data_IF_611389084095
#
_entry.id   IF_611389084095
#
_cell.length_a   1.000
_cell.length_b   1.000
_cell.length_c   1.000
_cell.angle_alpha   90.00
_cell.angle_beta   90.00
_cell.angle_gamma   90.00
#
_symmetry.space_group_name_H-M   'P 1'
#
loop_
_entity.id
_entity.type
_entity.pdbx_description
1 polymer ?
#
# COMPACT_ATOMS: atom_id res chain seq x y z
N UNK A 1 35.45 -24.35 -40.44
CA UNK A 1 35.35 -22.49 -40.49
C UNK A 1 33.98 -22.25 -40.97
N UNK A 2 33.52 -21.20 -40.61
CA UNK A 2 32.44 -20.64 -41.42
C UNK A 2 31.02 -20.61 -40.65
N UNK A 3 30.93 -20.33 -39.32
CA UNK A 3 29.31 -20.12 -39.14
C UNK A 3 29.60 -17.99 -39.87
N UNK A 4 29.00 -17.83 -41.14
CA UNK A 4 28.90 -16.36 -41.66
C UNK A 4 27.20 -15.97 -41.15
N UNK A 5 27.34 -15.53 -40.34
CA UNK A 5 25.22 -14.80 -40.21
C UNK A 5 25.56 -13.68 -40.07
N UNK A 6 24.80 -13.95 -41.60
CA UNK A 6 24.47 -13.01 -42.38
C UNK A 6 24.11 -11.47 -41.57
N UNK A 7 24.91 -10.49 -41.95
CA UNK A 7 24.99 -8.70 -40.91
C UNK A 7 23.25 -8.03 -40.32
N UNK A 8 22.24 -8.74 -41.49
CA UNK A 8 20.95 -8.51 -40.83
C UNK A 8 20.50 -8.96 -39.87
N UNK A 9 20.84 -10.48 -39.49
CA UNK A 9 20.42 -11.71 -38.64
C UNK A 9 20.93 -11.18 -36.63
N UNK A 10 22.84 -10.43 -37.29
CA UNK A 10 23.20 -9.74 -35.70
C UNK A 10 21.92 -9.01 -35.91
N UNK A 11 22.06 -7.78 -36.13
CA UNK A 11 21.04 -6.13 -36.26
C UNK A 11 19.91 -6.98 -35.53
N UNK A 12 19.00 -7.65 -35.94
CA UNK A 12 17.78 -7.96 -35.33
C UNK A 12 18.05 -8.66 -34.01
N UNK A 13 19.00 -9.37 -33.22
CA UNK A 13 19.17 -9.79 -32.65
C UNK A 13 19.54 -9.13 -30.93
N UNK A 14 20.26 -8.13 -31.84
CA UNK A 14 21.04 -7.13 -30.75
C UNK A 14 19.79 -5.60 -30.64
N UNK A 15 18.90 -5.80 -31.19
CA UNK A 15 17.78 -4.85 -31.20
C UNK A 15 16.80 -5.70 -30.29
N UNK A 16 16.87 -7.07 -30.13
CA UNK A 16 15.89 -7.71 -29.51
C UNK A 16 16.30 -7.86 -27.98
N UNK A 17 17.33 -8.36 -27.71
CA UNK A 17 18.56 -8.14 -26.70
C UNK A 17 18.27 -6.62 -25.57
N UNK A 18 18.28 -5.78 -26.71
CA UNK A 18 18.32 -4.44 -25.94
C UNK A 18 16.85 -3.94 -25.51
N UNK A 19 15.72 -4.59 -26.50
CA UNK A 19 14.73 -4.29 -26.20
C UNK A 19 14.18 -5.06 -25.11
N UNK A 20 14.42 -6.23 -24.48
CA UNK A 20 14.28 -7.14 -23.54
C UNK A 20 14.99 -6.52 -22.59
N UNK A 21 16.05 -6.12 -22.67
CA UNK A 21 16.74 -5.06 -21.17
C UNK A 21 16.09 -4.02 -20.82
N UNK A 22 15.58 -3.37 -21.83
CA UNK A 22 14.97 -1.91 -21.48
C UNK A 22 13.72 -2.06 -20.69
N UNK A 23 13.37 -3.47 -21.03
CA UNK A 23 11.64 -3.43 -20.15
C UNK A 23 12.34 -3.89 -19.49
N UNK A 24 13.21 -5.15 -18.38
CA UNK A 24 13.31 -5.53 -16.99
C UNK A 24 13.72 -4.19 -16.57
N UNK A 25 14.77 -3.42 -16.99
CA UNK A 25 14.84 -2.26 -15.96
C UNK A 25 13.92 -1.16 -15.65
N UNK A 26 13.10 -1.03 -16.26
CA UNK A 26 11.36 -0.19 -16.07
C UNK A 26 10.90 -1.12 -15.13
N UNK A 27 10.74 -2.36 -14.76
CA UNK A 27 9.95 -3.73 -14.20
C UNK A 27 10.20 -3.30 -12.43
N UNK A 28 11.80 -3.06 -12.63
CA UNK A 28 12.29 -2.59 -10.95
C UNK A 28 12.08 -1.30 -10.77
N UNK A 29 11.10 -0.31 -11.47
CA UNK A 29 11.02 0.88 -10.54
C UNK A 29 9.73 1.29 -10.10
N UNK A 30 9.08 0.07 -9.86
CA UNK A 30 7.65 -0.01 -9.65
C UNK A 30 7.00 -0.99 -8.07
N UNK A 31 8.41 -1.07 -7.54
CA UNK A 31 8.28 -1.65 -6.13
C UNK A 31 7.91 -0.99 -4.85
N UNK A 32 6.96 -0.33 -4.80
CA UNK A 32 5.80 0.02 -4.01
C UNK A 32 6.43 -1.17 -2.81
N UNK A 33 7.64 -0.66 -1.59
CA UNK A 33 8.20 -1.13 -0.92
C UNK A 33 6.56 -1.75 -0.03
N UNK A 34 6.47 -3.16 0.15
CA UNK A 34 5.33 -3.31 1.34
C UNK A 34 5.43 -2.54 2.84
N UNK A 35 6.57 -1.58 3.21
CA UNK A 35 6.12 -0.54 4.13
C UNK A 35 5.22 1.01 3.68
N UNK A 36 5.22 0.60 2.52
CA UNK A 36 4.86 2.07 1.56
C UNK A 36 3.16 2.10 1.64
N UNK A 37 2.71 1.14 2.56
CA UNK A 37 1.18 1.08 2.01
C UNK A 37 0.52 2.09 1.76
N UNK A 38 -0.30 2.39 0.68
CA UNK A 38 -1.03 3.72 0.57
C UNK A 38 -2.23 4.03 0.80
N UNK A 39 -2.67 2.94 2.11
CA UNK A 39 -3.50 3.04 2.99
C UNK A 39 -3.14 3.43 4.11
N UNK A 40 -2.06 3.02 4.93
CA UNK A 40 -1.12 3.65 5.84
C UNK A 40 -0.76 5.12 6.11
N UNK A 41 -0.75 5.96 4.81
CA UNK A 41 -0.35 7.27 4.80
C UNK A 41 -0.31 8.55 5.61
N UNK A 42 -1.26 8.18 7.03
CA UNK A 42 -1.00 8.98 8.32
C UNK A 42 -0.89 7.88 9.81
N UNK A 43 -0.35 8.44 10.37
CA UNK A 43 -0.13 8.08 11.89
C UNK A 43 -1.50 7.65 12.29
N UNK A 44 -2.40 8.50 12.07
CA UNK A 44 -4.02 8.08 12.56
C UNK A 44 -4.79 6.36 11.88
N UNK A 45 -4.37 6.46 10.53
CA UNK A 45 -4.40 5.55 10.03
C UNK A 45 -3.63 4.04 10.17
N UNK A 46 -2.62 4.31 10.36
CA UNK A 46 -1.62 3.51 10.99
C UNK A 46 -2.14 2.48 12.22
N UNK A 47 -2.29 3.92 13.46
CA UNK A 47 -2.63 3.23 14.64
C UNK A 47 -4.15 3.02 14.51
N UNK A 48 -5.11 2.97 14.18
CA UNK A 48 -6.01 2.46 13.84
C UNK A 48 -6.05 0.89 12.99
N UNK A 49 -5.25 0.63 12.09
CA UNK A 49 -4.95 -0.71 11.99
C UNK A 49 -4.00 -1.49 12.85
N UNK A 50 -2.95 -0.85 13.57
CA UNK A 50 -1.72 -1.25 14.45
C UNK A 50 -2.18 -2.14 15.51
N UNK A 51 -2.47 -0.74 16.27
CA UNK A 51 -2.59 -0.33 17.57
C UNK A 51 -4.08 -0.90 18.29
N UNK A 52 -5.16 0.09 17.72
CA UNK A 52 -6.41 0.11 18.05
C UNK A 52 -7.18 -1.24 18.37
N UNK A 53 -6.69 -2.08 18.10
CA UNK A 53 -7.01 -3.67 18.00
C UNK A 53 -7.30 -3.85 19.50
N UNK A 54 -5.83 -3.42 20.22
CA UNK A 54 -5.75 -3.62 21.56
C UNK A 54 -5.29 -2.28 22.52
N UNK A 55 -5.20 -0.89 21.78
CA UNK A 55 -5.59 0.28 22.47
C UNK A 55 -6.72 0.81 22.72
N UNK A 56 -7.63 0.10 21.18
CA UNK A 56 -9.14 1.05 21.39
C UNK A 56 -8.76 2.41 20.53
N UNK A 57 -9.62 2.84 19.68
CA UNK A 57 -9.64 3.90 18.70
C UNK A 57 -9.15 4.98 19.55
N UNK A 58 -10.03 5.26 20.76
CA UNK A 58 -9.60 6.11 21.81
C UNK A 58 -8.45 6.35 22.51
N UNK A 59 -7.22 5.35 22.61
CA UNK A 59 -6.55 5.08 23.18
C UNK A 59 -6.64 4.45 24.83
N UNK A 60 -8.06 4.52 25.10
CA UNK A 60 -8.02 3.50 26.59
C UNK A 60 -7.28 2.65 27.28
N UNK A 61 -6.86 1.61 26.04
CA UNK A 61 -6.48 0.44 26.62
C UNK A 61 -7.39 -0.76 26.40
N UNK A 62 -9.09 -0.04 25.78
CA UNK A 62 -10.43 -0.91 25.59
C UNK A 62 -10.05 -1.55 24.29
N UNK A 63 -9.60 -1.96 23.56
CA UNK A 63 -9.84 -2.58 22.09
C UNK A 63 -10.42 -3.48 21.80
N UNK A 64 -11.02 -4.16 20.71
CA UNK A 64 -12.05 -4.95 21.05
C UNK A 64 -11.03 -6.74 21.21
N UNK A 65 -9.67 -6.81 20.83
CA UNK A 65 -9.21 -7.98 21.43
C UNK A 65 -8.38 -7.41 23.12
N UNK A 66 -8.88 -6.64 23.50
CA UNK A 66 -8.87 -6.30 25.30
C UNK A 66 -9.96 -7.27 25.76
N UNK A 67 -10.96 -7.89 24.72
CA UNK A 67 -11.86 -9.15 25.60
C UNK A 67 -11.33 -10.42 25.63
N UNK A 68 -9.72 -10.76 25.44
CA UNK A 68 -9.15 -11.69 25.66
C UNK A 68 -8.86 -11.88 27.37
N UNK A 69 -8.83 -11.12 28.10
CA UNK A 69 -8.52 -11.04 29.47
C UNK A 69 -7.35 -11.21 29.57
N UNK A 70 -6.24 -10.12 28.78
CA UNK A 70 -5.14 -9.88 28.64
C UNK A 70 -4.26 -9.16 29.81
N UNK A 71 -3.11 -10.38 30.50
CA UNK A 71 -2.68 -9.86 31.73
C UNK A 71 -1.37 -9.26 31.30
N UNK A 72 -0.61 -8.20 31.72
CA UNK A 72 -1.14 -6.75 32.11
C UNK A 72 -1.78 -6.69 30.33
N UNK A 73 -3.23 -5.76 31.11
CA UNK A 73 -4.15 -4.93 30.00
C UNK A 73 -3.31 -3.79 29.37
N UNK A 74 -3.60 -3.63 28.04
CA UNK A 74 -3.12 -2.63 27.35
C UNK A 74 -3.15 -1.23 27.82
N UNK A 75 -2.18 -0.37 27.80
CA UNK A 75 -1.74 0.71 28.04
C UNK A 75 -3.05 1.69 27.53
N UNK A 76 -3.39 2.30 28.64
CA UNK A 76 -4.49 3.38 28.10
C UNK A 76 -3.24 4.91 28.49
N UNK A 77 -3.77 5.42 26.94
CA UNK A 77 -2.89 6.51 26.52
C UNK A 77 -3.58 7.91 27.04
N UNK A 78 -4.54 7.91 27.38
CA UNK A 78 -5.05 8.94 28.04
C UNK A 78 -5.04 9.18 29.62
N UNK A 79 -4.01 8.49 29.89
CA UNK A 79 -3.57 8.71 31.39
C UNK A 79 -2.30 9.73 31.64
N UNK A 80 -2.56 10.72 31.79
CA UNK A 80 -1.83 11.92 31.26
C UNK A 80 -0.54 11.59 32.52
N UNK A 81 -0.61 11.45 34.30
CA UNK A 81 0.27 11.46 34.75
C UNK A 81 1.37 10.05 34.47
N UNK A 82 0.92 9.21 33.80
CA UNK A 82 1.40 7.91 33.14
C UNK A 82 2.43 8.69 31.90
N UNK A 83 1.71 9.13 31.28
CA UNK A 83 2.48 9.61 29.90
C UNK A 83 3.65 10.63 29.50
N UNK A 84 3.19 11.48 30.74
CA UNK A 84 4.62 12.67 31.70
C UNK A 84 5.54 11.41 31.97
N UNK A 85 5.36 10.69 32.39
CA UNK A 85 6.75 10.11 32.99
C UNK A 85 7.60 9.21 31.67
N UNK A 86 7.03 9.16 30.70
CA UNK A 86 7.26 8.42 29.69
C UNK A 86 8.67 9.48 28.41
N UNK A 87 9.44 9.26 28.21
CA UNK A 87 9.91 9.78 26.97
C UNK A 87 9.90 9.32 25.88
N UNK A 88 9.76 10.04 25.27
CA UNK A 88 9.90 9.85 23.54
C UNK A 88 10.41 8.57 22.99
N UNK A 89 11.90 8.41 23.26
CA UNK A 89 12.47 7.03 22.88
C UNK A 89 12.45 6.22 23.83
N UNK A 90 11.87 6.23 24.96
CA UNK A 90 10.93 4.82 25.47
C UNK A 90 10.06 4.81 24.56
N UNK A 91 8.81 5.31 24.09
CA UNK A 91 8.10 5.05 23.24
C UNK A 91 8.35 4.46 22.13
N UNK A 92 9.25 5.02 20.97
CA UNK A 92 9.86 4.35 19.79
C UNK A 92 10.17 3.50 19.65
N UNK A 93 10.97 3.44 21.35
CA UNK A 93 11.67 1.91 21.21
C UNK A 93 10.90 0.80 21.41
N UNK A 94 9.94 0.79 22.61
CA UNK A 94 8.60 -0.26 22.74
C UNK A 94 7.68 -0.29 21.53
N UNK A 95 7.59 1.07 20.74
CA UNK A 95 6.98 0.46 18.75
C UNK A 95 7.87 -0.34 18.20
N UNK A 96 9.17 0.01 18.29
CA UNK A 96 9.95 -0.45 17.21
C UNK A 96 10.69 -2.13 17.62
N UNK A 97 10.90 -1.97 18.85
CA UNK A 97 11.15 -3.39 19.44
C UNK A 97 10.46 -4.25 20.69
N UNK A 98 9.13 -3.90 20.71
CA UNK A 98 7.97 -4.13 21.51
C UNK A 98 7.90 -3.90 22.73
N UNK A 99 7.23 -4.21 23.32
CA UNK A 99 6.99 -3.96 25.02
C UNK A 99 7.93 -4.77 25.99
N UNK A 100 8.69 -5.40 25.48
CA UNK A 100 9.56 -6.71 25.85
C UNK A 100 10.75 -5.73 25.87
N UNK A 101 11.05 -4.82 25.49
CA UNK A 101 12.88 -4.00 25.27
C UNK A 101 12.62 -2.62 26.19
N UNK A 102 11.27 -2.45 26.59
CA UNK A 102 11.37 -1.37 27.54
C UNK A 102 10.81 -2.10 28.94
N UNK A 103 11.39 -3.30 29.39
CA UNK A 103 11.20 -4.32 31.03
C UNK A 103 9.81 -3.78 30.78
N UNK A 104 8.71 -4.17 29.64
CA UNK A 104 7.03 -4.34 30.22
C UNK A 104 6.75 -5.98 29.21
N UNK A 105 5.82 -6.32 29.37
CA UNK A 105 5.25 -7.70 29.08
C UNK A 105 5.61 -7.51 27.36
N UNK A 106 5.68 -8.73 27.15
CA UNK A 106 5.84 -9.38 25.66
C UNK A 106 4.60 -9.39 24.76
N UNK A 107 3.91 -8.50 25.18
CA UNK A 107 1.95 -8.92 24.44
C UNK A 107 1.60 -7.57 23.36
N UNK A 108 2.15 -6.61 23.14
CA UNK A 108 2.93 -5.91 22.49
C UNK A 108 4.62 -6.15 21.32
N UNK A 109 4.10 -6.45 20.01
CA UNK A 109 5.10 -7.01 19.26
C UNK A 109 5.88 -6.02 18.68
N UNK A 110 6.97 -6.32 18.28
CA UNK A 110 7.54 -5.48 17.30
C UNK A 110 7.73 -4.62 16.22
N UNK A 111 7.29 -3.15 15.65
CA UNK A 111 6.72 -3.56 14.59
C UNK A 111 8.04 -2.46 13.79
N UNK A 112 9.21 -2.76 14.12
CA UNK A 112 10.35 -1.88 13.77
C UNK A 112 10.54 -2.42 12.35
N UNK A 113 10.35 -3.38 11.58
CA UNK A 113 10.25 -4.66 10.19
C UNK A 113 9.42 -3.94 9.51
N UNK A 114 8.29 -4.00 10.16
CA UNK A 114 6.57 -3.12 9.39
C UNK A 114 6.53 -1.55 8.92
N UNK A 115 6.96 -1.00 10.07
CA UNK A 115 6.76 0.23 9.83
C UNK A 115 8.21 1.11 9.89
N UNK A 116 8.30 2.13 8.77
CA UNK A 116 9.02 3.31 8.57
C UNK A 116 9.51 4.14 10.02
N UNK A 117 10.95 4.23 10.01
CA UNK A 117 11.44 5.20 11.54
C UNK A 117 10.33 6.05 11.53
N UNK A 118 10.47 6.93 10.66
CA UNK A 118 9.27 8.27 10.57
C UNK A 118 8.14 7.74 10.72
N UNK A 119 7.58 6.65 10.23
CA UNK A 119 5.90 6.44 10.68
C UNK A 119 5.88 6.42 11.96
N UNK A 120 7.22 5.46 13.08
CA UNK A 120 7.23 5.29 14.20
C UNK A 120 7.19 6.28 14.58
N UNK A 121 8.14 6.94 14.61
CA UNK A 121 7.64 9.04 14.72
C UNK A 121 6.70 9.07 15.17
N UNK A 122 6.24 9.58 14.12
CA UNK A 122 4.82 10.37 13.62
C UNK A 122 3.80 9.38 14.55
N UNK A 123 3.69 8.35 14.90
CA UNK A 123 2.91 7.54 16.03
C UNK A 123 2.84 7.94 17.37
N UNK A 124 4.02 7.87 17.76
CA UNK A 124 4.45 9.00 18.94
C UNK A 124 3.75 9.94 19.39
N UNK A 125 3.59 10.72 18.01
CA UNK A 125 2.83 12.44 18.52
C UNK A 125 1.65 11.90 17.94
N UNK A 126 1.25 11.01 17.43
CA UNK A 126 -0.40 11.10 17.50
C UNK A 126 -0.70 10.37 19.00
N UNK A 127 0.25 9.31 19.01
CA UNK A 127 -0.07 8.91 20.69
C UNK A 127 -0.41 9.62 21.93
N UNK A 128 0.40 10.40 21.95
CA UNK A 128 0.74 11.60 22.97
C UNK A 128 -0.27 12.70 22.80
N UNK A 129 -1.17 12.69 21.75
CA UNK A 129 -1.78 13.68 21.64
C UNK A 129 -3.59 12.99 22.15
N UNK A 130 -3.54 11.86 22.67
CA UNK A 130 -4.43 11.25 23.38
C UNK A 130 -4.29 11.56 24.76
N UNK A 131 -3.27 11.86 25.47
CA UNK A 131 -3.29 13.03 26.93
C UNK A 131 -3.43 14.35 26.59
N UNK A 132 -3.38 14.67 25.28
CA UNK A 132 -3.49 16.34 25.45
C UNK A 132 -4.64 16.64 25.12
N UNK A 133 -5.74 15.83 24.76
CA UNK A 133 -7.34 16.15 24.47
C UNK A 133 -8.21 16.50 25.67
N UNK A 134 -7.63 16.04 26.82
CA UNK A 134 -8.37 16.73 28.43
C UNK A 134 -8.02 18.10 28.83
N UNK A 135 -7.07 18.83 28.05
CA UNK A 135 -7.45 19.98 28.55
C UNK A 135 -8.40 20.97 27.42
N UNK A 136 -8.13 20.27 25.94
CA UNK A 136 -8.75 21.41 25.06
C UNK A 136 -9.53 20.67 24.38
N UNK A 137 -10.95 20.65 24.36
CA UNK A 137 -12.09 20.14 23.61
C UNK A 137 -12.76 21.13 23.04
N UNK A 138 -12.81 21.86 21.71
CA UNK A 138 -12.18 21.39 20.37
C UNK A 138 -11.80 22.73 19.67
N UNK A 139 -10.91 22.72 19.00
CA UNK A 139 -10.58 23.88 18.06
C UNK A 139 -9.26 22.72 16.59
N UNK A 140 -10.05 22.49 15.35
CA UNK A 140 -9.92 22.42 14.41
C UNK A 140 -10.62 21.58 13.58
N UNK A 141 -11.92 22.66 14.10
CA UNK A 141 -12.52 23.31 12.88
C UNK A 141 -11.68 23.99 11.47
N UNK A 142 -11.54 23.94 10.33
CA UNK A 142 -10.64 24.60 9.73
C UNK A 142 -9.11 24.47 9.98
N UNK A 143 -8.09 23.65 8.10
CA UNK A 143 -8.38 24.08 7.37
C UNK A 143 -7.68 22.40 6.62
N UNK A 144 -9.04 22.74 5.55
CA UNK A 144 -8.45 22.06 4.06
C UNK A 144 -7.36 22.30 3.62
N UNK A 145 -6.54 21.22 3.05
CA UNK A 145 -5.37 21.73 1.95
C UNK A 145 -5.68 20.78 1.00
N UNK A 146 -6.40 20.20 0.48
CA UNK A 146 -6.36 20.33 -1.55
C UNK A 146 -4.90 18.94 -1.58
N UNK A 147 -5.61 17.62 -1.55
CA UNK A 147 -4.87 16.40 -2.22
C UNK A 147 -5.78 16.44 -3.56
N UNK A 148 -5.16 17.42 -4.27
CA UNK A 148 -5.64 16.67 -6.14
C UNK A 148 -5.97 15.85 -6.17
N UNK A 149 -7.69 15.57 -7.04
CA UNK A 149 -7.61 14.15 -7.13
C UNK A 149 -7.62 13.98 -8.12
N UNK A 150 -6.11 13.00 -8.08
CA UNK A 150 -5.32 13.02 -9.47
C UNK A 150 -6.43 11.44 -10.47
N UNK A 151 -6.56 12.13 -11.39
CA UNK A 151 -7.68 11.94 -12.93
C UNK A 151 -6.78 10.66 -13.17
N UNK A 152 -6.11 9.63 -12.57
CA UNK A 152 -5.49 8.57 -13.17
C UNK A 152 -5.97 7.73 -13.29
N UNK A 153 -7.31 7.24 -12.61
CA UNK A 153 -7.99 6.53 -12.64
C UNK A 153 -9.33 6.33 -13.67
N UNK A 154 -9.61 7.22 -14.46
CA UNK A 154 -10.63 7.39 -15.55
C UNK A 154 -9.50 6.88 -16.91
N UNK A 155 -8.85 7.58 -16.77
CA UNK A 155 -7.67 7.75 -17.65
C UNK A 155 -7.27 6.13 -18.11
N UNK A 156 -6.89 5.79 -17.45
CA UNK A 156 -6.24 3.93 -17.42
C UNK A 156 -7.60 3.12 -17.80
N UNK A 157 -8.84 3.53 -17.65
CA UNK A 157 -10.10 2.67 -17.82
C UNK A 157 -10.50 2.90 -19.35
N UNK A 158 -10.39 3.79 -19.33
CA UNK A 158 -10.69 4.02 -20.97
C UNK A 158 -9.64 3.52 -21.82
N UNK A 159 -8.30 3.49 -21.62
CA UNK A 159 -7.55 2.72 -22.88
C UNK A 159 -7.77 1.23 -22.73
N UNK A 160 -8.21 0.59 -21.41
CA UNK A 160 -8.47 -0.71 -21.12
C UNK A 160 -9.67 -0.99 -22.29
N UNK A 161 -10.75 -0.46 -22.48
CA UNK A 161 -12.34 -0.72 -23.01
C UNK A 161 -11.94 -0.27 -24.61
N UNK A 162 -11.07 0.67 -25.00
CA UNK A 162 -10.75 0.91 -26.39
C UNK A 162 -9.46 -0.35 -26.77
N UNK A 163 -9.25 -1.16 -25.91
CA UNK A 163 -8.24 -2.57 -26.13
C UNK A 163 -9.54 -3.53 -26.58
N UNK A 164 -10.00 -3.71 -25.71
CA UNK A 164 -11.48 -4.71 -25.67
C UNK A 164 -11.94 -4.42 -26.88
N UNK A 165 -12.70 -3.32 -27.06
CA UNK A 165 -13.20 -2.76 -28.60
C UNK A 165 -12.85 -3.44 -29.31
N UNK A 166 -11.18 -2.98 -29.94
CA UNK A 166 -10.45 -3.23 -31.26
C UNK A 166 -10.52 -4.81 -31.12
N UNK A 167 -9.98 -5.29 -29.89
CA UNK A 167 -10.00 -6.82 -30.31
C UNK A 167 -11.23 -7.59 -30.72
N UNK A 168 -12.68 -7.30 -29.66
CA UNK A 168 -13.70 -7.69 -30.69
C UNK A 168 -13.81 -7.50 -32.11
N UNK A 169 -13.74 -6.32 -32.10
CA UNK A 169 -14.10 -6.38 -33.42
C UNK A 169 -13.64 -6.99 -34.44
N UNK A 170 -12.00 -7.34 -34.36
CA UNK A 170 -11.25 -7.93 -35.32
C UNK A 170 -11.63 -9.52 -35.34
N UNK A 171 -12.10 -9.77 -34.03
CA UNK A 171 -12.46 -11.18 -34.10
C UNK A 171 -14.43 -11.13 -34.89
N UNK A 172 -15.16 -10.57 -34.55
CA UNK A 172 -16.26 -10.56 -35.28
C UNK A 172 -16.48 -10.70 -37.18
N UNK A 173 -15.47 -9.48 -37.24
CA UNK A 173 -14.79 -9.24 -38.28
C UNK A 173 -14.40 -10.31 -39.00
N UNK A 174 -13.58 -11.00 -38.90
CA UNK A 174 -12.93 -12.66 -38.78
C UNK A 174 -13.94 -13.43 -39.51
N UNK A 175 -14.78 -13.66 -38.43
CA UNK A 175 -15.89 -14.68 -38.10
C UNK A 175 -17.04 -14.40 -39.32
N UNK A 176 -17.07 -13.03 -39.55
CA UNK A 176 -17.82 -12.52 -40.70
C UNK A 176 -17.77 -12.82 -41.51
N UNK A 177 -16.47 -12.38 -42.67
CA UNK A 177 -15.52 -12.79 -43.46
C UNK A 177 -16.05 -14.20 -43.93
N UNK A 178 -15.55 -15.29 -42.64
CA UNK A 178 -15.93 -16.45 -43.28
C UNK A 178 -16.85 -17.19 -43.18
N UNK A 179 -18.28 -16.38 -42.56
CA UNK A 179 -19.48 -16.65 -42.97
C UNK A 179 -20.05 -16.24 -44.26
N UNK A 180 -19.67 -15.23 -44.53
CA UNK A 180 -20.07 -14.90 -45.78
C UNK A 180 -19.44 -15.60 -47.08
N UNK A 181 -18.00 -16.28 -46.97
CA UNK A 181 -17.44 -17.27 -47.91
C UNK A 181 -18.09 -18.67 -47.78
N UNK A 182 -18.45 -19.33 -46.71
CA UNK A 182 -18.88 -20.61 -46.72
C UNK A 182 -20.34 -20.14 -47.05
N UNK A 183 -20.97 -19.12 -46.86
CA UNK A 183 -22.49 -19.09 -47.61
C UNK A 183 -22.39 -19.27 -49.18
N UNK A 184 -21.57 -18.29 -49.77
CA UNK A 184 -21.09 -18.47 -51.07
C UNK A 184 -21.02 -19.36 -51.37
N UNK A 185 -20.36 -20.34 -51.29
CA UNK A 185 -19.82 -21.92 -51.79
C UNK A 185 -21.17 -22.82 -51.61
N UNK A 186 -21.76 -23.03 -50.35
CA UNK A 186 -23.55 -23.52 -50.36
C UNK A 186 -23.97 -23.19 -51.10
N UNK A 187 -24.13 -21.91 -51.85
CA UNK A 187 -25.16 -21.51 -53.00
C UNK A 187 -24.58 -21.92 -54.59
N UNK A 188 -23.89 -22.49 -54.55
CA UNK A 188 -23.45 -23.14 -55.92
C UNK A 188 -23.14 -24.81 -56.21
N UNK A 189 -23.90 -24.89 -55.10
CA UNK A 189 -24.27 -26.40 -55.00
C UNK A 189 -25.44 -26.77 -55.24
#
# INVERSE_FOLDING_TARGET
MGYFLSGKKLLICTFVVLGVFGVYSAAQALDVSPRDQVFLLSPKKTFEYYCSPCHGIKGKGDGTFFTIDLKPKPRNFTDVEYMKKRTDDQLIKSITEGSKAVEKSNLCPPWGKTLTEKRIKELVVYIRSFSAQETEKPVVAAKEAIVEEKKDGVFKSSVRWLFIGVITLALAGGAITEWKKLRNESSRC
#
